data_IF_443811646957
#
_entry.id   IF_443811646957
#
_cell.length_a   1.000
_cell.length_b   1.000
_cell.length_c   1.000
_cell.angle_alpha   90.00
_cell.angle_beta   90.00
_cell.angle_gamma   90.00
#
_symmetry.space_group_name_H-M   'P 1'
#
loop_
_entity.id
_entity.type
_entity.pdbx_description
1 polymer ?
#
# COMPACT_ATOMS: atom_id res chain seq x y z
N UNK A 1 41.08 -1.19 -17.09
CA UNK A 1 40.05 -0.71 -17.62
C UNK A 1 38.29 -0.82 -17.07
N UNK A 2 37.94 -2.71 -17.32
CA UNK A 2 36.66 -2.45 -17.01
C UNK A 2 36.54 -2.98 -15.77
N UNK A 3 37.50 -3.10 -15.00
CA UNK A 3 37.80 -3.22 -13.49
C UNK A 3 37.58 -2.13 -12.74
N UNK A 4 37.97 -0.82 -13.02
CA UNK A 4 38.39 0.12 -12.37
C UNK A 4 37.10 1.02 -12.80
N UNK A 5 36.22 1.07 -14.02
CA UNK A 5 35.57 1.50 -14.20
C UNK A 5 33.80 0.96 -13.59
N UNK A 6 34.00 -0.38 -12.87
CA UNK A 6 33.67 -1.05 -12.51
C UNK A 6 33.17 -0.72 -10.85
N UNK A 7 34.12 -0.65 -10.23
CA UNK A 7 34.51 -0.11 -8.91
C UNK A 7 34.07 1.25 -8.94
N UNK A 8 34.69 2.06 -9.69
CA UNK A 8 33.51 3.79 -9.65
C UNK A 8 32.38 3.48 -9.63
N UNK A 9 31.67 2.90 -10.37
CA UNK A 9 30.32 2.75 -10.94
C UNK A 9 29.56 2.40 -9.21
N UNK A 10 30.56 1.28 -8.89
CA UNK A 10 29.77 0.78 -7.80
C UNK A 10 29.89 1.62 -6.42
N UNK A 11 30.87 2.41 -6.29
CA UNK A 11 31.26 3.39 -5.28
C UNK A 11 30.60 4.61 -4.90
N UNK A 12 30.22 5.16 -6.22
CA UNK A 12 29.18 6.15 -7.22
C UNK A 12 27.84 6.17 -6.51
N UNK A 13 27.58 4.12 -6.66
CA UNK A 13 25.92 4.01 -6.31
C UNK A 13 25.98 4.01 -5.04
N UNK A 14 26.76 3.48 -4.15
CA UNK A 14 26.59 3.31 -2.65
C UNK A 14 26.34 4.53 -2.37
N UNK A 15 27.25 5.32 -2.54
CA UNK A 15 27.30 6.96 -2.25
C UNK A 15 26.03 7.53 -2.41
N UNK A 16 25.07 7.63 -3.43
CA UNK A 16 23.81 7.81 -4.10
C UNK A 16 23.02 7.47 -2.96
N UNK A 17 22.78 6.12 -2.96
CA UNK A 17 21.99 5.20 -1.89
C UNK A 17 22.16 6.12 -0.27
N UNK A 18 23.43 6.12 0.13
CA UNK A 18 23.21 6.74 1.34
C UNK A 18 23.17 8.19 1.73
N UNK A 19 23.43 8.93 0.61
CA UNK A 19 22.38 10.05 0.63
C UNK A 19 21.08 10.40 0.60
N UNK A 20 20.49 9.49 -0.58
CA UNK A 20 19.08 8.82 -0.53
C UNK A 20 18.68 8.41 1.45
N UNK A 21 18.79 7.82 1.92
CA UNK A 21 19.15 7.28 3.17
C UNK A 21 19.07 8.54 4.37
N UNK A 22 19.91 9.03 4.01
CA UNK A 22 19.98 10.09 5.18
C UNK A 22 18.61 11.42 4.36
N UNK A 23 17.94 11.37 3.39
CA UNK A 23 17.45 12.46 2.95
C UNK A 23 16.18 11.97 3.66
N UNK A 24 15.69 10.29 3.35
CA UNK A 24 14.78 9.95 3.85
C UNK A 24 14.11 9.63 5.60
N UNK A 25 15.72 9.54 6.39
CA UNK A 25 15.81 10.05 7.85
C UNK A 25 15.27 11.41 8.25
N UNK A 26 15.94 12.32 7.51
CA UNK A 26 16.21 13.61 7.89
C UNK A 26 13.95 14.31 7.35
N UNK A 27 13.44 13.54 6.54
CA UNK A 27 11.96 13.48 6.16
C UNK A 27 11.14 13.09 6.86
N UNK A 28 11.67 11.79 7.44
CA UNK A 28 10.71 11.00 8.62
C UNK A 28 10.78 11.79 10.04
N UNK A 29 11.06 12.79 10.49
CA UNK A 29 10.99 13.82 11.33
C UNK A 29 9.92 14.10 11.40
N UNK A 30 9.68 14.70 10.37
CA UNK A 30 8.09 15.70 9.52
C UNK A 30 7.06 14.72 9.59
N UNK A 31 6.86 13.61 9.69
CA UNK A 31 5.76 12.50 9.09
C UNK A 31 5.77 11.38 10.02
N UNK A 32 4.77 10.94 10.37
CA UNK A 32 4.03 9.69 10.86
C UNK A 32 4.13 8.85 9.93
N UNK A 33 4.48 8.80 8.81
CA UNK A 33 4.80 7.91 7.55
C UNK A 33 5.95 7.29 7.77
N UNK A 34 6.06 6.01 7.19
CA UNK A 34 7.19 5.28 7.39
C UNK A 34 8.00 5.35 5.96
N UNK A 35 8.89 6.09 5.63
CA UNK A 35 9.71 6.35 4.81
C UNK A 35 10.49 5.17 4.27
N UNK A 36 10.70 4.73 2.84
CA UNK A 36 11.48 3.49 2.50
C UNK A 36 11.87 3.98 0.99
N UNK A 37 13.17 2.99 1.19
CA UNK A 37 14.25 2.87 -0.48
C UNK A 37 14.10 1.25 -0.14
N UNK A 38 14.01 1.06 -1.75
CA UNK A 38 13.72 0.01 -1.70
C UNK A 38 14.70 0.00 -3.40
N UNK A 39 15.69 -0.92 -2.72
CA UNK A 39 17.12 -1.36 -4.17
C UNK A 39 16.88 -2.65 -4.73
N UNK A 40 16.15 -2.58 -5.42
CA UNK A 40 15.60 -3.49 -6.90
C UNK A 40 17.10 -4.39 -7.54
N UNK A 41 18.74 -3.71 -6.96
CA UNK A 41 19.64 -4.63 -7.88
C UNK A 41 20.02 -5.48 -6.60
N UNK A 42 19.71 -5.05 -5.02
CA UNK A 42 20.22 -5.80 -3.76
C UNK A 42 19.00 -6.72 -3.29
N UNK A 43 17.51 -6.24 -3.58
CA UNK A 43 16.59 -6.36 -3.13
C UNK A 43 15.96 -5.87 -1.92
N UNK A 44 17.20 -5.26 -1.13
CA UNK A 44 17.10 -4.43 -0.07
C UNK A 44 15.88 -3.45 0.49
N UNK A 45 14.81 -3.59 1.29
CA UNK A 45 14.32 -2.23 1.37
C UNK A 45 14.08 -2.25 2.89
N UNK A 46 14.76 -0.80 2.59
CA UNK A 46 15.47 -0.08 3.82
C UNK A 46 14.44 1.10 4.58
N UNK A 47 13.78 0.95 5.60
CA UNK A 47 12.78 2.28 6.48
C UNK A 47 13.31 3.12 7.26
N UNK A 48 13.19 4.07 6.87
CA UNK A 48 13.65 5.18 7.67
C UNK A 48 13.43 5.27 9.69
N UNK A 49 12.32 4.07 9.78
CA UNK A 49 11.99 3.98 11.32
C UNK A 49 11.70 2.26 11.48
N UNK A 50 11.42 2.42 13.34
CA UNK A 50 11.27 1.35 13.33
C UNK A 50 9.98 0.31 12.66
N UNK A 51 9.68 0.46 11.61
CA UNK A 51 7.90 -0.33 11.03
C UNK A 51 8.09 -1.94 11.44
N UNK A 52 8.86 -2.64 12.43
CA UNK A 52 8.56 -3.60 13.21
C UNK A 52 8.01 -3.08 14.41
N UNK A 53 8.10 -2.12 15.07
CA UNK A 53 7.22 -2.08 16.36
C UNK A 53 5.72 -1.92 16.15
N UNK A 54 5.59 -1.95 14.80
CA UNK A 54 4.21 -1.79 14.54
C UNK A 54 3.57 -2.88 13.56
N UNK A 55 4.05 -3.42 12.42
CA UNK A 55 3.51 -4.18 11.77
C UNK A 55 4.59 -5.57 11.95
N UNK A 56 3.95 -6.73 12.10
CA UNK A 56 4.64 -8.21 12.15
C UNK A 56 5.96 -8.35 11.40
N UNK A 57 7.01 -7.52 11.29
CA UNK A 57 8.43 -7.93 10.55
C UNK A 57 9.32 -8.28 11.71
N UNK A 58 9.70 -8.77 11.15
CA UNK A 58 11.09 -9.31 12.30
C UNK A 58 11.74 -7.72 12.54
N UNK A 59 12.43 -8.30 14.01
CA UNK A 59 13.31 -6.90 14.46
C UNK A 59 15.14 -7.20 13.56
N UNK A 60 15.11 -6.10 13.00
CA UNK A 60 16.42 -5.79 12.56
C UNK A 60 17.03 -3.96 13.29
N UNK A 61 18.30 -4.93 12.98
CA UNK A 61 18.86 -3.31 13.83
C UNK A 61 19.36 -2.20 12.86
N UNK A 62 19.35 -2.53 11.73
CA UNK A 62 19.07 -1.31 10.26
C UNK A 62 18.19 -1.04 9.92
N UNK A 63 17.12 -1.90 10.13
CA UNK A 63 16.00 -1.28 9.56
C UNK A 63 16.02 -2.04 7.77
N UNK A 64 16.63 -2.88 7.79
CA UNK A 64 16.37 -3.24 6.28
C UNK A 64 15.90 -4.70 6.26
N UNK A 65 14.95 -5.01 5.63
CA UNK A 65 13.97 -5.95 5.07
C UNK A 65 14.44 -6.51 3.66
N UNK A 66 14.35 -8.18 3.18
CA UNK A 66 13.25 -7.86 2.30
C UNK A 66 12.08 -7.60 1.78
N UNK A 67 11.68 -7.66 0.26
CA UNK A 67 10.59 -7.59 0.08
C UNK A 67 9.32 -8.75 0.22
N UNK A 68 9.85 -9.99 0.96
CA UNK A 68 9.14 -11.01 0.94
C UNK A 68 8.95 -11.15 2.53
N UNK A 69 9.98 -9.86 3.45
CA UNK A 69 9.68 -9.51 5.26
C UNK A 69 8.13 -9.24 5.06
N UNK A 70 8.07 -7.86 3.93
CA UNK A 70 6.77 -7.26 3.77
C UNK A 70 5.65 -8.09 3.52
N UNK A 71 5.55 -8.79 2.26
CA UNK A 71 4.68 -10.21 1.90
C UNK A 71 4.11 -10.81 3.10
N UNK A 72 5.06 -11.33 3.83
CA UNK A 72 4.62 -12.32 4.90
C UNK A 72 3.28 -11.22 6.05
N UNK A 73 3.44 -10.12 5.75
CA UNK A 73 2.95 -9.60 6.11
C UNK A 73 0.98 -8.65 6.24
N UNK A 74 1.35 -9.29 4.86
CA UNK A 74 0.20 -8.46 4.15
C UNK A 74 -1.36 -10.01 4.42
N UNK A 75 -2.69 -9.42 4.56
CA UNK A 75 -3.23 -10.34 4.79
C UNK A 75 -3.78 -10.72 3.20
N UNK A 76 -3.92 -12.54 3.86
CA UNK A 76 -3.96 -13.47 2.63
C UNK A 76 -4.79 -13.17 1.68
N UNK A 77 -6.22 -12.45 1.59
CA UNK A 77 -7.02 -12.38 0.72
C UNK A 77 -6.19 -11.01 -0.13
N UNK A 78 -5.78 -10.23 0.00
CA UNK A 78 -4.37 -9.60 -0.43
C UNK A 78 -3.39 -9.72 -0.90
N UNK A 79 -2.54 -11.20 -0.33
CA UNK A 79 -1.68 -11.36 -0.75
C UNK A 79 -0.99 -11.10 -2.63
N UNK A 80 -1.85 -12.03 -2.92
CA UNK A 80 -2.26 -12.41 -4.76
C UNK A 80 -1.57 -10.93 -5.68
N UNK A 81 -2.72 -9.92 -4.98
CA UNK A 81 -2.28 -8.92 -5.53
C UNK A 81 -1.58 -8.21 -5.66
N UNK A 82 -1.03 -7.57 -4.19
CA UNK A 82 0.24 -6.85 -3.83
C UNK A 82 1.55 -7.72 -4.38
N UNK A 83 1.42 -9.56 -4.76
CA UNK A 83 2.70 -9.73 -5.32
C UNK A 83 2.72 -9.40 -6.40
N UNK A 84 1.49 -9.20 -7.14
CA UNK A 84 1.95 -8.88 -8.89
C UNK A 84 2.27 -7.35 -8.65
N UNK A 85 1.76 -6.58 -7.82
CA UNK A 85 2.16 -5.39 -8.64
C UNK A 85 3.62 -5.31 -8.13
N UNK A 86 3.91 -5.54 -6.93
CA UNK A 86 5.38 -5.64 -6.44
C UNK A 86 6.06 -5.81 -7.36
N UNK A 87 6.17 -7.39 -8.43
CA UNK A 87 6.94 -7.88 -8.98
C UNK A 87 6.93 -6.98 -10.43
N UNK A 88 5.83 -6.23 -11.28
CA UNK A 88 5.57 -5.17 -12.23
C UNK A 88 6.49 -3.84 -11.43
N UNK A 89 6.80 -3.62 -10.23
CA UNK A 89 7.56 -2.16 -9.96
C UNK A 89 8.79 -2.73 -10.44
N UNK A 90 9.56 -3.92 -10.00
CA UNK A 90 10.39 -4.40 -9.99
C UNK A 90 11.42 -4.82 -11.27
N UNK A 91 9.96 -5.09 -12.49
CA UNK A 91 10.18 -5.38 -13.64
C UNK A 91 10.10 -4.32 -14.71
N UNK A 92 9.71 -3.13 -13.72
CA UNK A 92 9.95 -1.83 -14.70
C UNK A 92 8.68 -1.34 -15.64
N UNK A 93 7.76 -2.57 -15.26
CA UNK A 93 6.32 -2.41 -16.00
C UNK A 93 5.77 -1.27 -15.63
N UNK A 94 5.96 -0.44 -14.30
CA UNK A 94 5.49 0.70 -13.56
C UNK A 94 6.71 1.26 -12.93
N UNK A 95 6.23 2.59 -12.61
CA UNK A 95 7.03 3.88 -12.56
C UNK A 95 6.72 4.70 -11.27
N UNK A 96 5.37 3.83 -10.92
CA UNK A 96 4.75 4.36 -10.06
C UNK A 96 3.85 3.25 -9.14
N UNK A 97 3.97 2.83 -7.87
CA UNK A 97 3.32 2.05 -7.47
C UNK A 97 2.52 2.51 -6.77
N UNK A 98 1.10 2.22 -6.48
CA UNK A 98 0.10 3.05 -5.50
C UNK A 98 -0.87 1.54 -5.19
N UNK A 99 -0.54 0.89 -3.79
CA UNK A 99 -1.10 -0.58 -3.50
C UNK A 99 -1.77 0.08 -2.37
N UNK A 100 -2.96 -0.21 -1.85
CA UNK A 100 -3.75 -0.38 -0.65
C UNK A 100 -3.90 -1.88 -0.16
N UNK A 101 -3.98 -2.53 0.95
CA UNK A 101 -3.76 -3.90 1.34
C UNK A 101 -3.88 -3.48 2.92
N UNK A 102 -4.41 -4.51 3.45
CA UNK A 102 -4.13 -4.84 5.15
C UNK A 102 -2.85 -5.56 5.28
N UNK A 103 -2.12 -5.02 6.42
CA UNK A 103 -1.56 -5.80 6.80
C UNK A 103 -1.67 -6.25 8.21
N UNK A 104 -0.69 -7.33 8.39
CA UNK A 104 -0.90 -7.91 10.23
C UNK A 104 -0.38 -7.21 11.30
N UNK A 105 -0.75 -6.34 11.86
CA UNK A 105 0.31 -5.53 13.29
C UNK A 105 0.35 -7.08 14.33
N UNK A 106 1.80 -6.21 15.12
CA UNK A 106 1.83 -7.40 16.03
C UNK A 106 0.96 -7.95 17.06
N UNK A 107 -0.06 -7.71 16.90
CA UNK A 107 -1.55 -8.23 17.62
C UNK A 107 -2.38 -9.58 16.68
N UNK A 108 -1.83 -9.27 15.41
CA UNK A 108 -2.57 -9.80 14.37
C UNK A 108 -3.82 -9.31 13.79
N UNK A 109 -4.01 -8.25 14.17
CA UNK A 109 -5.24 -7.24 13.50
C UNK A 109 -5.05 -6.58 12.62
N UNK A 110 -5.57 -6.78 11.77
CA UNK A 110 -5.86 -6.09 10.07
C UNK A 110 -5.56 -4.57 9.87
N UNK A 111 -4.56 -3.88 9.51
CA UNK A 111 -4.55 -2.18 9.69
C UNK A 111 -4.41 -2.22 8.15
N UNK A 112 -5.55 -1.55 8.01
CA UNK A 112 -5.13 -0.84 6.33
C UNK A 112 -4.21 0.44 5.82
N UNK A 113 -3.37 -0.23 5.27
CA UNK A 113 -2.25 0.48 4.65
C UNK A 113 -2.06 0.91 3.23
N UNK A 114 -1.42 2.26 3.11
CA UNK A 114 -1.35 2.67 1.37
C UNK A 114 0.23 2.54 1.43
N UNK A 115 0.67 2.11 0.28
CA UNK A 115 2.23 1.79 0.10
C UNK A 115 2.10 2.46 -1.34
N UNK A 116 2.96 3.53 -1.23
CA UNK A 116 2.98 4.25 -2.59
C UNK A 116 4.47 4.66 -2.55
N UNK A 117 5.00 4.62 -3.69
CA UNK A 117 6.67 4.48 -4.48
C UNK A 117 6.65 5.04 -5.69
N UNK A 118 7.98 5.83 -5.72
CA UNK A 118 8.16 6.16 -7.33
C UNK A 118 9.85 5.54 -7.45
N UNK A 119 9.40 4.81 -8.72
CA UNK A 119 10.66 4.29 -9.12
C UNK A 119 11.32 5.11 -10.31
N UNK A 120 12.74 4.98 -9.69
CA UNK A 120 13.84 5.77 -10.43
C UNK A 120 14.64 4.65 -11.55
N UNK A 121 14.64 5.26 -12.46
CA UNK A 121 15.48 4.23 -13.74
C UNK A 121 16.68 4.46 -14.25
N UNK A 122 17.02 3.59 -14.68
CA UNK A 122 18.63 4.02 -15.84
C UNK A 122 18.30 4.40 -16.67
N UNK A 123 19.47 4.91 -17.66
CA UNK A 123 19.00 5.71 -18.80
C UNK A 123 18.41 4.37 -19.51
N UNK A 124 18.93 3.21 -19.84
CA UNK A 124 18.24 2.08 -20.40
C UNK A 124 16.97 1.81 -19.83
N UNK A 125 16.26 2.80 -19.02
CA UNK A 125 14.80 2.16 -18.78
C UNK A 125 14.68 1.13 -17.74
N UNK A 126 15.86 0.12 -17.10
CA UNK A 126 15.79 -0.29 -15.93
C UNK A 126 15.87 0.18 -14.27
N UNK A 127 14.44 -0.26 -13.99
CA UNK A 127 14.05 0.15 -12.27
C UNK A 127 15.56 -0.07 -11.77
N UNK A 128 16.22 0.68 -10.66
CA UNK A 128 17.19 1.29 -10.10
C UNK A 128 17.34 0.84 -8.61
N UNK A 129 16.08 1.53 -8.28
CA UNK A 129 15.43 1.86 -7.05
C UNK A 129 13.94 2.39 -7.36
N UNK A 130 13.54 2.15 -5.86
CA UNK A 130 11.88 3.38 -5.21
C UNK A 130 12.17 3.93 -4.29
N UNK A 131 11.73 5.27 -4.01
CA UNK A 131 11.53 5.59 -2.77
C UNK A 131 10.12 6.34 -2.91
N UNK A 132 9.66 5.53 -1.37
CA UNK A 132 8.43 5.90 -0.91
C UNK A 132 7.76 5.65 0.50
N UNK A 133 6.55 5.87 0.59
CA UNK A 133 5.76 5.75 2.06
C UNK A 133 4.79 4.63 1.88
N UNK A 134 4.95 4.11 3.36
CA UNK A 134 3.63 3.20 3.94
C UNK A 134 3.02 4.22 4.80
N UNK A 135 1.83 4.62 4.80
CA UNK A 135 1.22 4.94 5.69
C UNK A 135 -0.28 4.36 6.18
N UNK A 136 -0.57 4.54 7.29
CA UNK A 136 -1.74 4.18 7.64
C UNK A 136 -2.99 4.71 7.04
N UNK A 137 -3.75 3.69 6.28
CA UNK A 137 -5.39 4.04 5.63
C UNK A 137 -5.81 4.30 6.37
N UNK A 138 -6.08 5.92 7.26
CA UNK A 138 -6.63 5.90 8.15
C UNK A 138 -8.02 6.14 8.00
N UNK A 139 -9.01 6.09 8.95
CA UNK A 139 -10.21 6.23 9.23
C UNK A 139 -11.15 7.27 8.64
N UNK A 140 -10.62 8.15 7.56
CA UNK A 140 -11.05 9.10 6.51
C UNK A 140 -11.17 8.53 5.18
N UNK A 141 -10.84 7.15 5.01
CA UNK A 141 -11.39 6.51 3.81
C UNK A 141 -12.51 5.34 4.36
N UNK A 142 -12.82 5.48 5.68
CA UNK A 142 -13.96 4.37 5.62
C UNK A 142 -15.62 4.94 5.25
N UNK A 143 -15.46 6.10 5.42
CA UNK A 143 -16.67 7.02 4.50
C UNK A 143 -15.79 7.88 3.25
N UNK A 144 -17.32 7.86 2.28
CA UNK A 144 -16.81 8.70 1.16
C UNK A 144 -17.52 10.28 1.84
N UNK A 145 -16.16 11.20 1.48
CA UNK A 145 -16.58 12.65 2.10
C UNK A 145 -17.52 13.02 1.90
N UNK A 146 -17.94 13.12 0.74
CA UNK A 146 -19.11 13.87 -0.56
C UNK A 146 -20.55 13.11 0.73
N UNK A 147 -20.24 12.10 0.50
CA UNK A 147 -21.83 11.36 1.34
C UNK A 147 -21.97 10.41 2.45
N UNK A 148 -21.01 10.63 2.79
CA UNK A 148 -21.02 10.42 4.40
C UNK A 148 -21.28 8.80 4.67
N UNK A 149 -21.38 8.16 3.49
CA UNK A 149 -21.83 6.97 3.28
C UNK A 149 -20.08 5.77 3.84
N UNK A 150 -20.26 4.84 4.30
CA UNK A 150 -19.39 3.69 3.92
C UNK A 150 -18.86 2.93 2.43
N UNK A 151 -17.30 3.59 2.68
CA UNK A 151 -16.61 2.82 1.19
C UNK A 151 -16.50 1.01 0.88
N UNK A 152 -16.31 0.98 -0.20
CA UNK A 152 -16.51 -0.80 -0.59
C UNK A 152 -15.94 -1.67 0.64
N UNK A 153 -14.76 -0.70 0.95
CA UNK A 153 -13.43 -1.55 1.57
C UNK A 153 -14.49 -1.82 3.48
N UNK A 154 -14.81 -1.17 3.93
CA UNK A 154 -15.61 -0.72 4.46
C UNK A 154 -16.66 -2.46 4.90
N UNK A 155 -17.58 -2.26 3.09
CA UNK A 155 -18.36 -2.98 2.76
C UNK A 155 -18.12 -4.62 2.98
N UNK A 156 -16.47 -5.08 3.08
CA UNK A 156 -16.18 -6.17 3.11
C UNK A 156 -16.12 -6.61 4.83
N UNK A 157 -15.19 -5.72 4.98
CA UNK A 157 -14.73 -5.54 6.23
C UNK A 157 -16.13 -6.17 7.45
N UNK A 158 -17.42 -5.22 6.93
CA UNK A 158 -18.55 -5.51 8.06
C UNK A 158 -18.89 -6.83 7.32
N UNK A 159 -19.14 -7.30 6.16
CA UNK A 159 -19.76 -8.49 5.47
C UNK A 159 -18.96 -9.86 6.29
N UNK A 160 -17.54 -9.48 6.29
CA UNK A 160 -16.76 -10.99 7.08
C UNK A 160 -17.04 -10.84 8.26
N UNK A 161 -17.43 -9.84 9.37
CA UNK A 161 -17.40 -9.83 10.10
C UNK A 161 -19.05 -11.00 10.41
N UNK A 162 -20.15 -10.69 9.82
CA UNK A 162 -21.42 -10.64 9.53
C UNK A 162 -21.56 -12.26 9.15
N UNK A 163 -20.69 -12.72 8.63
CA UNK A 163 -20.63 -14.20 8.01
C UNK A 163 -19.87 -14.77 9.19
N UNK A 164 -19.11 -14.24 9.65
CA UNK A 164 -18.65 -14.80 11.08
C UNK A 164 -19.82 -15.40 12.16
N UNK A 165 -20.85 -14.57 12.01
CA UNK A 165 -21.31 -14.21 13.51
C UNK A 165 -22.31 -15.18 13.15
N UNK A 166 -22.71 -15.99 12.21
CA UNK A 166 -23.69 -17.65 12.14
C UNK A 166 -25.18 -16.42 12.04
N UNK A 167 -25.06 -15.11 11.68
CA UNK A 167 -26.88 -14.40 11.49
C UNK A 167 -27.39 -15.28 10.26
N UNK A 168 -28.42 -14.96 10.18
CA UNK A 168 -29.00 -15.22 8.82
C UNK A 168 -29.72 -13.65 8.29
N UNK A 169 -28.98 -12.95 7.28
CA UNK A 169 -29.36 -11.80 6.74
C UNK A 169 -29.64 -11.95 4.97
N UNK A 170 -29.46 -10.79 4.30
CA UNK A 170 -29.84 -10.52 3.14
C UNK A 170 -28.80 -8.90 2.48
N UNK A 171 -28.18 -9.22 1.68
CA UNK A 171 -27.15 -8.27 1.04
C UNK A 171 -28.01 -8.32 -0.19
N UNK A 172 -28.40 -6.40 -0.15
CA UNK A 172 -29.08 -5.95 -1.46
C UNK A 172 -27.82 -4.71 -1.76
N UNK A 173 -27.83 -5.16 -3.33
CA UNK A 173 -27.16 -4.71 -4.22
C UNK A 173 -28.08 -3.52 -5.30
N UNK A 174 -27.75 -2.16 -5.07
CA UNK A 174 -28.66 -0.94 -6.06
C UNK A 174 -27.22 -0.66 -6.67
N UNK A 175 -27.83 -0.63 -8.21
CA UNK A 175 -26.90 0.31 -9.16
C UNK A 175 -27.73 1.42 -9.96
N UNK A 176 -27.00 2.25 -10.21
CA UNK A 176 -27.87 3.23 -10.66
C UNK A 176 -27.23 3.30 -12.37
N UNK A 177 -28.29 3.11 -13.41
CA UNK A 177 -27.90 2.86 -14.41
C UNK A 177 -27.76 4.20 -15.18
N UNK A 178 -26.69 4.00 -16.14
CA UNK A 178 -26.32 5.25 -16.77
C UNK A 178 -25.25 6.70 -16.26
N UNK A 179 -25.11 5.91 -15.24
CA UNK A 179 -24.32 6.75 -13.63
C UNK A 179 -22.88 7.41 -14.57
N UNK A 180 -22.18 7.05 -15.57
CA UNK A 180 -20.91 7.09 -16.09
C UNK A 180 -21.42 8.61 -16.45
N UNK A 181 -22.12 8.36 -17.57
CA UNK A 181 -22.73 9.63 -18.60
C UNK A 181 -23.60 10.31 -17.34
N UNK A 182 -24.15 10.56 -17.04
CA UNK A 182 -25.02 11.36 -15.39
C UNK A 182 -23.86 12.48 -14.96
N UNK A 183 -22.29 11.62 -14.89
CA UNK A 183 -21.32 12.51 -14.37
C UNK A 183 -21.11 13.33 -15.10
N UNK A 184 -20.82 12.46 -16.46
CA UNK A 184 -19.91 13.74 -17.65
C UNK A 184 -20.98 14.61 -17.89
N UNK A 185 -22.41 14.75 -18.20
CA UNK A 185 -22.97 15.61 -18.79
C UNK A 185 -23.74 17.06 -17.51
N UNK A 186 -22.94 16.64 -16.28
CA UNK A 186 -23.39 17.60 -15.15
C UNK A 186 -22.18 17.70 -14.17
N UNK A 187 -20.66 17.25 -14.82
CA UNK A 187 -19.50 17.62 -13.99
C UNK A 187 -19.48 16.73 -12.82
N UNK A 188 -18.53 16.01 -12.87
CA UNK A 188 -17.94 15.10 -11.88
C UNK A 188 -18.02 14.98 -10.02
N UNK A 189 -18.75 16.38 -10.00
CA UNK A 189 -18.92 16.99 -8.44
C UNK A 189 -20.49 16.38 -7.66
N UNK A 190 -21.60 15.21 -8.24
CA UNK A 190 -22.85 15.64 -7.98
C UNK A 190 -22.79 14.13 -7.70
N UNK A 191 -22.26 13.22 -7.85
CA UNK A 191 -22.39 11.58 -7.20
C UNK A 191 -21.31 10.87 -7.18
N UNK A 192 -20.99 10.74 -5.80
CA UNK A 192 -20.27 9.32 -5.49
C UNK A 192 -21.40 8.14 -5.27
N UNK A 193 -21.40 6.77 -5.68
CA UNK A 193 -21.94 5.59 -4.93
C UNK A 193 -21.40 4.92 -4.01
N UNK A 194 -22.09 5.08 -2.81
CA UNK A 194 -21.64 4.50 -1.54
C UNK A 194 -22.73 3.21 -1.43
N UNK A 195 -21.98 2.43 -1.11
CA UNK A 195 -23.53 1.13 -0.50
C UNK A 195 -23.38 0.99 0.83
N UNK A 196 -24.68 0.99 1.09
CA UNK A 196 -24.78 0.78 3.09
C UNK A 196 -25.43 -0.62 3.12
N UNK A 197 -25.11 -1.23 3.81
CA UNK A 197 -25.16 -2.40 4.09
C UNK A 197 -25.84 -2.56 5.13
N UNK A 198 -27.35 -2.88 5.32
CA UNK A 198 -27.81 -2.96 6.59
C UNK A 198 -28.19 -4.49 6.77
N UNK A 199 -27.74 -5.12 8.15
CA UNK A 199 -28.64 -6.14 7.88
C UNK A 199 -29.40 -6.38 9.00
N UNK A 200 -31.10 -6.70 8.99
CA UNK A 200 -31.86 -6.75 9.42
C UNK A 200 -31.63 -8.18 9.79
N UNK A 201 -32.05 -8.69 11.36
CA UNK A 201 -32.90 -9.75 12.41
C UNK A 201 -34.05 -9.90 11.68
N UNK A 202 -34.44 -10.82 11.24
CA UNK A 202 -36.02 -11.28 10.92
C UNK A 202 -36.25 -11.33 12.44
N UNK A 203 -37.07 -11.01 12.66
CA UNK A 203 -38.55 -10.40 13.38
C UNK A 203 -38.76 -11.63 13.78
N UNK A 204 -38.71 -13.10 15.08
CA UNK A 204 -39.30 -14.08 14.77
C UNK A 204 -40.78 -14.15 15.33
#
# INVERSE_FOLDING_TARGET
>A
MKREERNEMIDHRGNEIEQCLKTIEFLSESTEDYLFLWDFQTGNLHFSNPVCEKYNLPKREEYVYQIQDLERCVYARDADAVKRTLRQAECGDMVSCNIECRLLNNHGEKVWISFRGKSRCSDTGKPELMLGRISDSVMSRKVDTLTGLLNMTCLFDDLEKELQSEKKGFLMLLGIDDFKNINIKRGSCILSVTSKVRLSPESS
#
